data_IF_157952920532
#
_entry.id   IF_157952920532
#
_cell.length_a   1.000
_cell.length_b   1.000
_cell.length_c   1.000
_cell.angle_alpha   90.00
_cell.angle_beta   90.00
_cell.angle_gamma   90.00
#
_symmetry.space_group_name_H-M   'P 1'
#
loop_
_entity.id
_entity.type
_entity.pdbx_description
1 polymer ?
#
# COMPACT_ATOMS: atom_id res chain seq x y z
N UNK A 1 -17.88 -30.49 24.70
CA UNK A 1 -17.14 -29.47 25.45
C UNK A 1 -16.50 -28.22 23.96
N UNK A 2 -17.15 -27.54 23.39
CA UNK A 2 -16.33 -26.03 22.55
C UNK A 2 -15.65 -25.54 24.13
N UNK A 3 -14.61 -25.58 24.20
CA UNK A 3 -13.63 -24.46 24.89
C UNK A 3 -13.80 -23.39 24.35
N UNK A 4 -13.97 -22.11 25.70
CA UNK A 4 -14.54 -20.64 25.41
C UNK A 4 -13.04 -20.50 24.13
N UNK A 5 -13.56 -19.47 22.60
CA UNK A 5 -12.27 -19.13 22.27
C UNK A 5 -11.68 -17.46 23.38
N UNK A 6 -10.03 -18.01 24.03
CA UNK A 6 -9.93 -16.87 25.30
C UNK A 6 -9.25 -16.25 23.76
N UNK A 7 -9.55 -15.11 23.83
CA UNK A 7 -9.66 -13.81 23.32
C UNK A 7 -7.56 -13.87 22.37
N UNK A 8 -7.70 -14.10 21.30
CA UNK A 8 -6.44 -14.29 20.09
C UNK A 8 -6.03 -12.24 20.34
N UNK A 9 -6.46 -11.27 20.74
CA UNK A 9 -6.17 -10.30 20.54
C UNK A 9 -4.83 -10.27 21.45
N UNK A 10 -4.49 -10.94 22.15
CA UNK A 10 -2.70 -11.06 22.40
C UNK A 10 -1.87 -12.04 22.08
N UNK A 11 -2.10 -12.35 21.01
CA UNK A 11 -1.16 -13.00 20.32
C UNK A 11 -0.24 -12.03 19.40
N UNK A 12 0.74 -12.44 19.26
CA UNK A 12 1.95 -11.53 18.71
C UNK A 12 1.82 -11.23 17.36
N UNK A 13 0.95 -10.47 16.99
CA UNK A 13 0.71 -9.40 15.64
C UNK A 13 1.85 -9.19 15.13
N UNK A 14 2.59 -10.51 14.76
CA UNK A 14 4.37 -10.22 14.10
C UNK A 14 4.47 -9.87 12.89
N UNK A 15 3.49 -10.12 12.03
CA UNK A 15 3.69 -9.92 10.57
C UNK A 15 2.96 -8.55 10.05
N UNK A 16 1.72 -8.15 10.74
CA UNK A 16 1.80 -6.65 10.54
C UNK A 16 2.72 -5.75 11.07
N UNK A 17 3.19 -6.01 12.40
CA UNK A 17 4.17 -5.02 12.98
C UNK A 17 4.84 -4.76 11.94
N UNK A 18 5.79 -5.90 11.38
CA UNK A 18 7.28 -5.95 10.77
C UNK A 18 6.47 -5.32 9.11
N UNK A 19 5.40 -5.89 8.48
CA UNK A 19 4.36 -4.82 7.23
C UNK A 19 4.40 -3.64 7.86
N UNK A 20 4.45 -2.80 8.76
CA UNK A 20 4.63 -0.98 8.72
C UNK A 20 5.97 -0.67 8.81
N UNK A 21 6.60 -1.27 8.80
CA UNK A 21 8.09 -1.21 8.88
C UNK A 21 8.30 -1.08 7.30
N UNK A 22 7.58 -1.01 5.89
CA UNK A 22 7.62 -1.05 4.85
C UNK A 22 7.38 0.20 4.15
N UNK A 23 6.41 1.11 4.72
CA UNK A 23 6.21 2.26 4.43
C UNK A 23 7.74 3.51 4.42
N UNK A 24 8.33 3.24 5.55
CA UNK A 24 9.47 3.99 5.59
C UNK A 24 10.72 3.20 5.48
N UNK A 25 10.79 2.46 5.13
CA UNK A 25 11.87 1.42 4.52
C UNK A 25 12.17 1.85 2.58
N UNK A 26 10.71 2.11 2.04
CA UNK A 26 10.32 2.35 0.94
C UNK A 26 11.52 3.84 0.73
N UNK A 27 10.90 4.86 1.41
CA UNK A 27 11.72 6.06 1.66
C UNK A 27 13.09 5.81 1.43
N UNK A 28 14.24 5.69 2.66
CA UNK A 28 15.20 5.18 2.80
C UNK A 28 16.08 5.04 1.07
N UNK A 29 14.97 3.38 0.50
CA UNK A 29 15.18 3.10 -0.90
C UNK A 29 15.46 4.00 -1.57
N UNK A 30 14.46 4.59 -1.78
CA UNK A 30 14.09 6.11 -3.32
C UNK A 30 15.17 6.71 -2.73
N UNK A 31 15.18 7.04 -1.57
CA UNK A 31 16.07 8.38 -0.94
C UNK A 31 17.44 8.45 -1.24
N UNK A 32 18.29 7.05 -0.90
CA UNK A 32 19.81 6.51 -1.86
C UNK A 32 19.95 6.80 -3.48
N UNK A 33 18.70 6.28 -4.12
CA UNK A 33 18.98 6.36 -5.24
C UNK A 33 18.31 7.33 -6.55
N UNK A 34 17.74 8.38 -5.56
CA UNK A 34 18.00 9.72 -6.23
C UNK A 34 19.42 10.89 -5.82
N UNK A 35 19.31 11.92 -6.99
CA UNK A 35 20.42 12.67 -6.49
C UNK A 35 20.19 13.30 -5.36
N UNK A 36 21.59 13.94 -4.33
CA UNK A 36 21.74 14.68 -3.15
C UNK A 36 20.96 15.32 -3.42
N UNK A 37 20.75 16.59 -4.79
CA UNK A 37 19.42 18.02 -4.46
C UNK A 37 18.08 17.18 -3.99
N UNK A 38 17.52 16.16 -4.31
CA UNK A 38 16.31 15.54 -4.36
C UNK A 38 16.12 14.41 -2.98
N UNK A 39 16.79 14.43 -2.18
CA UNK A 39 16.33 13.19 -1.14
C UNK A 39 15.77 13.70 -0.08
N UNK A 40 15.73 15.06 0.09
CA UNK A 40 14.82 15.91 1.23
C UNK A 40 13.07 15.90 0.45
N UNK A 41 13.34 15.82 -1.01
CA UNK A 41 12.29 16.25 -1.78
C UNK A 41 11.66 14.69 -1.59
N UNK A 42 12.32 13.51 -1.75
CA UNK A 42 11.89 12.39 -1.92
C UNK A 42 11.57 11.85 -0.55
N UNK A 43 12.38 11.91 1.10
CA UNK A 43 11.57 11.62 1.84
C UNK A 43 9.97 12.32 2.50
N UNK A 44 10.34 13.73 2.25
CA UNK A 44 8.92 14.21 2.00
C UNK A 44 8.11 13.75 1.65
N UNK A 45 8.16 13.41 0.28
CA UNK A 45 7.21 12.80 -1.21
C UNK A 45 6.64 11.90 -0.38
N UNK A 46 7.77 10.99 0.22
CA UNK A 46 6.81 9.32 1.09
C UNK A 46 6.23 9.57 2.31
N UNK A 47 6.93 10.64 3.03
CA UNK A 47 5.96 10.99 4.59
C UNK A 47 4.65 11.31 3.96
N UNK A 48 4.07 12.58 2.84
CA UNK A 48 3.04 12.98 2.99
C UNK A 48 2.56 12.25 2.06
N UNK A 49 2.57 11.33 1.28
CA UNK A 49 1.64 10.20 1.02
C UNK A 49 1.58 8.74 1.82
N UNK A 50 2.18 8.82 3.28
CA UNK A 50 1.90 8.06 4.05
C UNK A 50 0.44 8.94 4.98
N UNK A 51 1.03 9.86 5.03
CA UNK A 51 -0.22 10.43 5.35
C UNK A 51 -1.86 10.58 4.94
N UNK A 52 -1.69 11.22 3.31
CA UNK A 52 -2.87 11.26 2.46
C UNK A 52 -3.74 10.29 2.62
N UNK A 53 -2.62 9.00 2.37
CA UNK A 53 -3.46 7.40 1.80
C UNK A 53 -3.77 7.06 3.24
N UNK A 54 -3.22 6.95 4.38
CA UNK A 54 -3.33 6.98 5.44
C UNK A 54 -5.00 7.10 5.95
N UNK A 55 -5.34 8.85 5.55
CA UNK A 55 -6.74 9.44 5.81
C UNK A 55 -7.64 8.95 5.05
N UNK A 56 -7.35 8.99 3.49
CA UNK A 56 -8.22 8.36 2.64
C UNK A 56 -8.72 6.76 3.03
N UNK A 57 -7.89 5.64 3.16
CA UNK A 57 -8.04 4.28 3.92
C UNK A 57 -8.83 4.63 5.21
N UNK A 58 -8.62 4.96 5.97
CA UNK A 58 -9.79 5.23 7.29
C UNK A 58 -10.90 5.83 6.81
N UNK A 59 -11.29 7.10 6.23
CA UNK A 59 -12.14 7.21 5.90
C UNK A 59 -13.02 6.66 4.99
N UNK A 60 -12.65 6.29 4.09
CA UNK A 60 -13.51 5.37 3.08
C UNK A 60 -12.88 4.18 1.85
N UNK A 61 -11.11 4.35 2.16
CA UNK A 61 -10.60 3.14 1.15
C UNK A 61 -11.18 1.69 1.11
N UNK A 62 -10.54 1.58 3.35
CA UNK A 62 -10.94 0.26 3.53
C UNK A 62 -12.20 -0.31 2.96
N UNK A 63 -13.23 0.98 3.28
CA UNK A 63 -14.76 0.64 3.31
C UNK A 63 -15.07 0.16 1.36
N UNK A 64 -14.72 0.93 0.66
CA UNK A 64 -14.61 0.78 -0.37
C UNK A 64 -14.08 -0.78 -1.20
N UNK A 65 -12.65 -1.04 -0.79
CA UNK A 65 -12.04 -2.03 -1.03
C UNK A 65 -12.60 -3.45 -0.42
N UNK A 66 -12.87 -3.60 0.74
CA UNK A 66 -13.04 -4.83 1.70
C UNK A 66 -14.89 -4.45 2.33
N UNK A 67 -15.56 -3.22 1.75
CA UNK A 67 -16.59 -3.47 2.61
C UNK A 67 -17.72 -4.10 1.97
N UNK A 68 -19.45 -4.28 2.41
CA UNK A 68 -20.05 -4.87 1.87
C UNK A 68 -20.42 -4.46 0.62
N UNK A 69 -20.60 -5.19 -0.67
CA UNK A 69 -20.68 -5.08 -1.72
C UNK A 69 -22.06 -4.05 -2.15
N UNK A 70 -21.87 -3.04 -3.00
CA UNK A 70 -22.90 -2.47 -4.16
C UNK A 70 -23.28 -2.92 -5.57
N UNK A 71 -22.42 -3.84 -6.20
CA UNK A 71 -21.95 -4.38 -7.45
C UNK A 71 -20.68 -5.36 -7.12
N UNK A 72 -20.61 -6.44 -8.26
CA UNK A 72 -19.18 -6.65 -8.73
C UNK A 72 -18.04 -5.81 -9.13
N UNK A 73 -17.41 -5.82 -8.40
CA UNK A 73 -16.12 -5.12 -8.03
C UNK A 73 -16.30 -3.76 -7.71
N UNK A 74 -17.54 -3.27 -6.91
CA UNK A 74 -17.19 -1.89 -6.01
C UNK A 74 -18.09 -2.19 -4.88
N UNK A 75 -16.98 -1.86 -3.84
CA UNK A 75 -17.48 -1.99 -2.26
C UNK A 75 -18.75 -0.59 -2.29
N UNK A 76 -18.88 -0.73 -0.57
CA UNK A 76 -20.02 0.63 -0.49
C UNK A 76 -19.04 1.33 0.65
N UNK A 77 -19.39 2.45 0.83
CA UNK A 77 -18.87 3.29 1.95
C UNK A 77 -19.83 2.84 3.43
N UNK A 78 -20.41 1.61 3.74
CA UNK A 78 -20.93 1.56 5.22
C UNK A 78 -19.84 1.36 6.27
N UNK A 79 -18.49 0.77 5.87
CA UNK A 79 -17.85 0.87 6.90
C UNK A 79 -16.74 2.11 6.82
N UNK A 80 -17.13 3.27 6.36
CA UNK A 80 -16.11 4.36 6.44
C UNK A 80 -15.66 4.77 8.20
N UNK A 81 -14.72 5.17 7.97
CA UNK A 81 -13.97 5.62 9.02
C UNK A 81 -14.21 4.56 10.53
N UNK A 82 -13.71 2.97 9.37
CA UNK A 82 -13.32 1.84 10.15
C UNK A 82 -14.75 1.55 11.21
N UNK A 83 -15.54 2.23 10.85
CA UNK A 83 -16.95 1.76 11.83
C UNK A 83 -17.64 0.46 11.03
N UNK A 84 -17.55 -0.82 11.52
CA UNK A 84 -17.48 -2.11 10.95
C UNK A 84 -18.89 -3.01 11.56
N UNK A 85 -19.81 -1.72 12.80
CA UNK A 85 -20.70 -2.25 13.52
C UNK A 85 -20.52 -3.31 14.45
N UNK A 86 -21.08 -4.01 14.36
CA UNK A 86 -21.67 -4.98 15.37
C UNK A 86 -21.00 -6.39 14.55
N UNK A 87 -20.04 -6.48 13.30
CA UNK A 87 -19.87 -7.48 12.30
C UNK A 87 -18.09 -8.20 13.17
N UNK A 88 -18.79 -9.13 12.82
CA UNK A 88 -17.24 -10.16 13.23
C UNK A 88 -17.04 -10.65 11.87
N UNK A 89 -16.33 -10.22 11.14
CA UNK A 89 -15.80 -10.82 9.89
C UNK A 89 -15.33 -12.20 9.63
N UNK A 90 -15.92 -13.11 9.75
CA UNK A 90 -15.30 -14.39 8.93
C UNK A 90 -14.89 -14.59 7.99
N UNK A 91 -15.37 -13.74 7.14
CA UNK A 91 -15.27 -13.96 5.15
C UNK A 91 -14.13 -13.62 5.42
N UNK A 92 -12.88 -12.40 5.60
CA UNK A 92 -11.48 -12.02 5.67
C UNK A 92 -10.37 -11.72 6.75
N UNK A 93 -11.70 -12.07 7.94
CA UNK A 93 -10.45 -11.81 9.50
C UNK A 93 -10.79 -13.22 10.03
N UNK A 94 -11.20 -14.42 10.09
CA UNK A 94 -12.05 -15.39 10.74
C UNK A 94 -10.90 -15.64 12.25
N UNK A 95 -9.98 -15.38 12.18
CA UNK A 95 -8.52 -15.51 13.46
C UNK A 95 -8.32 -14.46 13.96
N UNK A 96 -8.90 -12.95 13.76
CA UNK A 96 -8.24 -11.78 14.11
C UNK A 96 -9.10 -10.41 14.12
N UNK A 97 -8.92 -9.67 14.65
CA UNK A 97 -10.27 -8.67 14.71
C UNK A 97 -9.84 -7.61 12.82
N UNK A 98 -11.12 -6.96 12.96
CA UNK A 98 -11.06 -6.63 11.39
C UNK A 98 -10.37 -5.56 11.58
N UNK A 99 -10.12 -4.87 12.68
CA UNK A 99 -9.53 -3.22 12.50
C UNK A 99 -7.91 -4.06 12.03
N UNK A 100 -7.38 -5.01 12.69
CA UNK A 100 -6.21 -5.61 12.49
C UNK A 100 -5.67 -5.63 10.77
N UNK A 101 -7.10 -6.60 10.45
CA UNK A 101 -6.97 -6.69 8.61
C UNK A 101 -7.14 -5.32 8.10
N UNK A 102 -7.77 -4.47 8.43
CA UNK A 102 -7.79 -2.79 8.24
C UNK A 102 -6.60 -2.28 7.97
N UNK A 103 -5.75 -2.46 9.34
CA UNK A 103 -4.12 -2.03 9.57
C UNK A 103 -3.01 -2.78 8.92
N UNK A 104 -3.13 -3.67 8.35
CA UNK A 104 -3.19 -4.77 7.27
C UNK A 104 -2.05 -4.59 6.35
N UNK A 105 -3.84 -3.83 5.70
CA UNK A 105 -4.19 -3.86 4.13
C UNK A 105 -3.74 -2.46 3.93
N UNK A 106 -3.88 -1.94 5.06
CA UNK A 106 -3.24 0.09 4.87
C UNK A 106 -1.83 -0.17 4.69
N UNK A 107 -1.11 -0.70 5.15
CA UNK A 107 -0.15 -0.88 4.68
C UNK A 107 0.29 -0.92 3.06
N UNK A 108 -0.44 -1.78 2.41
CA UNK A 108 0.00 -2.30 0.94
C UNK A 108 -1.02 -0.92 0.16
N UNK A 109 -1.86 -0.19 0.88
CA UNK A 109 -2.17 1.01 0.28
C UNK A 109 -1.85 2.07 0.20
N UNK A 110 -0.57 2.32 1.22
CA UNK A 110 0.39 3.41 1.51
C UNK A 110 1.19 3.16 0.33
N UNK A 111 1.96 1.80 0.27
CA UNK A 111 3.40 1.41 -0.24
C UNK A 111 2.97 1.35 -2.30
N UNK A 112 1.67 1.20 -2.45
CA UNK A 112 1.56 1.20 -3.56
C UNK A 112 1.85 2.66 -4.19
N UNK A 113 1.23 4.02 -4.01
CA UNK A 113 1.12 4.98 -4.43
C UNK A 113 2.87 5.61 -3.73
N UNK A 114 3.20 5.11 -3.36
CA UNK A 114 4.62 5.87 -2.89
C UNK A 114 5.56 4.81 -3.87
N UNK A 115 5.57 3.79 -4.39
CA UNK A 115 6.37 2.84 -5.49
C UNK A 115 6.14 3.90 -6.79
N UNK A 116 5.25 4.65 -7.15
CA UNK A 116 4.99 5.42 -8.36
C UNK A 116 5.67 6.55 -7.80
N UNK A 117 6.13 7.15 -6.77
CA UNK A 117 6.79 8.54 -6.31
C UNK A 117 7.69 8.00 -6.82
N UNK A 118 8.47 7.25 -7.11
CA UNK A 118 9.75 7.14 -7.51
C UNK A 118 10.27 7.12 -8.82
N UNK A 119 9.43 6.93 -9.46
CA UNK A 119 9.08 7.23 -10.97
C UNK A 119 8.96 8.96 -11.35
N UNK A 120 8.45 9.55 -10.81
CA UNK A 120 8.48 11.11 -10.88
C UNK A 120 8.60 12.11 -10.30
N UNK A 121 9.61 11.59 -9.15
CA UNK A 121 10.63 12.19 -8.08
C UNK A 121 11.25 13.20 -9.30
N UNK A 122 11.22 14.60 -8.41
CA UNK A 122 11.75 16.14 -9.13
C UNK A 122 10.95 16.26 -10.64
N UNK A 123 9.83 15.58 -10.77
CA UNK A 123 8.97 15.64 -12.10
C UNK A 123 7.56 16.50 -12.08
N UNK A 124 7.74 16.41 -10.42
CA UNK A 124 6.32 16.78 -10.54
C UNK A 124 6.15 18.15 -8.72
N UNK A 125 5.58 19.18 -8.81
CA UNK A 125 5.05 19.90 -7.62
C UNK A 125 4.47 19.20 -6.56
N UNK A 126 4.87 19.35 -5.41
CA UNK A 126 4.01 19.33 -4.41
C UNK A 126 2.31 18.98 -4.71
N UNK A 127 1.62 19.95 -4.80
CA UNK A 127 0.53 20.50 -4.46
C UNK A 127 -0.43 19.32 -5.63
N UNK A 128 -0.12 19.24 -7.18
CA UNK A 128 -0.25 18.32 -7.91
C UNK A 128 -0.25 16.68 -8.10
N UNK A 129 1.22 16.73 -6.64
CA UNK A 129 1.50 15.24 -6.11
C UNK A 129 0.34 14.78 -5.14
N UNK A 130 0.20 15.52 -4.30
CA UNK A 130 -1.11 15.26 -3.09
C UNK A 130 -2.22 14.86 -4.12
N UNK A 131 -2.48 15.64 -5.04
CA UNK A 131 -3.94 15.14 -5.40
C UNK A 131 -3.91 13.96 -6.07
N UNK A 132 -2.81 14.33 -7.33
CA UNK A 132 -2.88 12.62 -7.93
C UNK A 132 -2.43 11.52 -6.85
N UNK A 133 -2.21 11.63 -5.63
CA UNK A 133 -2.00 9.93 -5.09
C UNK A 133 -3.56 9.79 -4.60
N UNK A 134 -3.96 10.70 -4.33
CA UNK A 134 -5.38 10.97 -3.04
C UNK A 134 -6.19 10.58 -4.19
N UNK A 135 -6.49 11.15 -5.43
CA UNK A 135 -7.25 10.49 -6.44
C UNK A 135 -7.02 8.92 -6.86
N UNK A 136 -5.38 8.86 -7.30
CA UNK A 136 -5.10 7.66 -7.87
C UNK A 136 -5.73 6.79 -6.37
N UNK A 137 -5.44 6.35 -5.43
CA UNK A 137 -5.58 5.27 -4.43
C UNK A 137 -6.80 5.41 -4.50
N UNK A 138 -7.83 6.21 -4.71
CA UNK A 138 -9.46 6.37 -4.56
C UNK A 138 -9.84 5.36 -5.57
N UNK A 139 -9.32 6.00 -7.16
CA UNK A 139 -9.97 5.20 -8.46
C UNK A 139 -9.18 4.09 -8.89
N UNK A 140 -7.92 3.91 -8.71
CA UNK A 140 -6.93 2.82 -9.05
C UNK A 140 -6.76 1.93 -8.40
N UNK A 141 -5.95 2.42 -6.85
CA UNK A 141 -5.80 1.40 -5.85
C UNK A 141 -7.46 0.52 -4.78
N UNK A 142 -8.50 1.51 -4.55
CA UNK A 142 -9.11 0.73 -3.90
C UNK A 142 -10.28 -0.28 -4.62
N UNK A 143 -10.58 0.17 -5.94
CA UNK A 143 -11.22 -0.65 -7.23
C UNK A 143 -10.16 -2.22 -7.27
N UNK A 144 -9.15 -2.07 -7.28
CA UNK A 144 -8.29 -2.96 -7.53
C UNK A 144 -8.30 -3.71 -6.72
N UNK A 145 -7.99 -3.26 -5.46
CA UNK A 145 -8.14 -4.33 -4.22
C UNK A 145 -9.64 -4.89 -3.63
N UNK A 146 -11.03 -4.07 -3.85
CA UNK A 146 -11.82 -5.18 -4.59
C UNK A 146 -11.89 -5.46 -5.89
N UNK A 147 -11.40 -5.82 -6.60
CA UNK A 147 -11.80 -6.90 -7.88
C UNK A 147 -10.78 -8.33 -7.58
N UNK A 148 -9.38 -8.12 -6.86
CA UNK A 148 -8.82 -9.37 -6.64
C UNK A 148 -9.06 -9.55 -5.07
N UNK A 149 -9.17 -9.00 -3.92
CA UNK A 149 -9.41 -8.93 -2.88
C UNK A 149 -10.77 -9.37 -2.26
N UNK A 150 -11.58 -8.31 -2.64
CA UNK A 150 -12.83 -8.11 -2.19
C UNK A 150 -13.86 -9.23 -2.35
N UNK A 151 -14.61 -9.57 -1.44
CA UNK A 151 -15.48 -10.73 -1.49
C UNK A 151 -16.93 -10.41 -2.58
N UNK A 152 -16.57 -9.72 -3.56
CA UNK A 152 -17.21 -9.72 -4.91
C UNK A 152 -16.31 -9.44 -6.12
N UNK A 153 -15.24 -9.26 -5.77
CA UNK A 153 -14.44 -9.09 -7.00
C UNK A 153 -14.52 -10.20 -7.92
N UNK A 154 -14.52 -9.27 -9.21
CA UNK A 154 -14.84 -10.52 -10.33
C UNK A 154 -13.71 -11.16 -10.74
N UNK A 155 -12.29 -10.55 -10.71
CA UNK A 155 -11.11 -11.25 -10.63
C UNK A 155 -10.60 -12.60 -9.87
N UNK A 156 -11.43 -11.99 -8.47
CA UNK A 156 -11.64 -13.34 -7.34
C UNK A 156 -12.32 -14.25 -7.97
N UNK A 157 -13.49 -13.74 -8.39
CA UNK A 157 -14.47 -14.83 -8.83
C UNK A 157 -13.77 -15.75 -10.14
N UNK A 158 -13.14 -15.01 -11.29
CA UNK A 158 -12.61 -15.64 -12.15
C UNK A 158 -11.65 -16.83 -12.12
N UNK A 159 -10.84 -16.66 -10.70
CA UNK A 159 -10.06 -17.59 -9.87
C UNK A 159 -8.97 -16.96 -10.08
N UNK A 160 -8.65 -15.61 -10.60
CA UNK A 160 -7.20 -14.97 -9.80
C UNK A 160 -6.28 -15.27 -9.06
N UNK A 161 -5.16 -15.81 -8.90
CA UNK A 161 -4.71 -16.05 -7.91
C UNK A 161 -3.61 -14.97 -7.59
N UNK A 162 -4.03 -14.37 -6.71
CA UNK A 162 -2.74 -12.89 -6.13
C UNK A 162 -2.45 -13.07 -4.68
N UNK A 163 -1.65 -13.75 -4.02
CA UNK A 163 -1.36 -14.16 -2.87
C UNK A 163 -1.08 -12.56 -2.35
N UNK A 164 -0.27 -12.11 -2.47
CA UNK A 164 0.01 -10.92 -1.84
C UNK A 164 0.25 -9.52 -2.81
N UNK A 165 -0.53 -9.16 -3.07
CA UNK A 165 -0.76 -8.09 -4.54
C UNK A 165 0.24 -7.47 -5.72
N UNK A 166 0.59 -9.03 -6.11
CA UNK A 166 1.19 -9.00 -7.57
C UNK A 166 0.70 -8.08 -8.31
N UNK A 167 -0.27 -8.02 -8.48
CA UNK A 167 -1.29 -7.28 -9.63
C UNK A 167 -1.91 -6.00 -8.58
N UNK A 168 -2.73 -5.94 -7.78
CA UNK A 168 -2.83 -4.73 -6.88
C UNK A 168 -1.94 -3.93 -6.29
N UNK A 169 -0.79 -4.35 -6.01
CA UNK A 169 0.65 -3.54 -5.67
C UNK A 169 1.76 -3.17 -6.83
N UNK A 170 2.28 -4.37 -7.48
CA UNK A 170 3.60 -4.27 -8.42
C UNK A 170 3.13 -3.90 -9.69
N UNK A 171 2.31 -4.73 -9.94
CA UNK A 171 1.80 -4.32 -11.84
C UNK A 171 1.25 -3.06 -11.80
N UNK A 172 -0.03 -2.90 -10.50
CA UNK A 172 -0.60 -1.38 -10.63
C UNK A 172 0.44 -0.46 -10.47
N UNK A 173 1.47 -0.07 -9.57
CA UNK A 173 2.07 0.70 -9.60
C UNK A 173 3.52 0.91 -10.58
N UNK A 174 3.54 -0.11 -11.25
CA UNK A 174 4.57 -0.13 -12.10
C UNK A 174 4.52 0.62 -13.29
N UNK A 175 3.08 0.10 -14.06
CA UNK A 175 2.70 0.95 -15.08
C UNK A 175 2.15 1.93 -14.85
N UNK A 176 1.82 2.27 -13.31
CA UNK A 176 1.03 3.88 -13.51
C UNK A 176 2.32 4.72 -13.71
N UNK A 177 3.54 4.17 -12.89
CA UNK A 177 4.82 4.91 -12.98
C UNK A 177 5.18 5.10 -14.05
N UNK A 178 5.29 3.95 -15.13
CA UNK A 178 5.69 3.84 -16.70
C UNK A 178 5.11 5.49 -16.76
N UNK A 179 3.55 5.10 -16.88
CA UNK A 179 2.68 6.08 -17.52
C UNK A 179 2.91 7.22 -17.04
N UNK A 180 2.90 7.67 -15.57
CA UNK A 180 3.27 9.04 -15.52
C UNK A 180 4.72 9.14 -15.63
N UNK A 181 5.87 8.93 -16.22
CA UNK A 181 7.04 8.97 -16.04
C UNK A 181 6.99 9.42 -18.16
N UNK A 182 6.01 8.96 -18.33
CA UNK A 182 5.96 9.53 -20.30
C UNK A 182 5.02 10.60 -20.44
N UNK A 183 4.30 10.89 -19.55
CA UNK A 183 3.04 12.10 -19.19
C UNK A 183 4.18 13.21 -18.80
N UNK A 184 4.62 13.36 -17.75
CA UNK A 184 5.81 14.13 -17.56
C UNK A 184 6.72 15.04 -17.98
N UNK A 185 7.26 13.62 -19.02
CA UNK A 185 8.26 13.90 -19.78
C UNK A 185 9.80 13.73 -19.17
N UNK A 186 10.72 14.53 -19.95
CA UNK A 186 12.38 13.87 -19.30
C UNK A 186 12.39 15.45 -18.08
N UNK A 187 13.19 14.81 -17.58
CA UNK A 187 13.82 15.80 -16.14
C UNK A 187 14.46 17.10 -16.76
N UNK A 188 14.00 18.30 -16.15
CA UNK A 188 14.52 19.48 -16.88
C UNK A 188 16.35 19.28 -16.55
N UNK A 189 16.61 19.07 -15.02
CA UNK A 189 18.52 19.00 -14.81
C UNK A 189 18.64 17.65 -14.81
N UNK A 190 18.18 16.52 -15.67
CA UNK A 190 18.83 15.23 -15.88
C UNK A 190 20.20 16.17 -16.87
N UNK A 191 21.58 15.39 -15.88
CA UNK A 191 22.87 15.47 -16.59
C UNK A 191 23.47 14.07 -16.40
N UNK A 192 23.10 13.34 -17.41
CA UNK A 192 23.91 12.14 -18.07
C UNK A 192 25.26 12.06 -17.46
N UNK A 193 25.97 13.06 -17.09
CA UNK A 193 27.59 12.63 -16.71
C UNK A 193 27.44 13.06 -14.89
N UNK A 194 26.44 13.25 -14.47
CA UNK A 194 25.97 12.95 -13.06
C UNK A 194 25.98 11.32 -12.46
N UNK A 195 27.12 11.10 -12.12
CA UNK A 195 27.58 9.65 -11.89
C UNK A 195 27.23 9.49 -10.27
N UNK A 196 26.73 9.70 -9.37
CA UNK A 196 27.13 9.83 -7.97
C UNK A 196 25.43 9.66 -7.43
N UNK A 197 25.03 8.17 -7.16
CA UNK A 197 24.04 7.58 -6.90
C UNK A 197 24.34 8.67 -4.96
N UNK A 198 23.33 9.30 -4.35
CA UNK A 198 23.61 10.60 -3.19
C UNK A 198 24.22 9.43 -2.15
N UNK A 199 23.85 8.22 -2.36
CA UNK A 199 24.03 7.30 -0.79
C UNK A 199 23.47 5.84 -1.25
N UNK A 200 24.67 5.10 -1.71
CA UNK A 200 24.19 3.34 -1.47
C UNK A 200 23.95 3.06 -0.92
N UNK A 201 24.79 3.11 0.53
CA UNK A 201 24.53 2.25 1.60
C UNK A 201 22.84 2.80 2.23
N UNK A 202 22.49 3.68 2.12
CA UNK A 202 21.25 3.81 2.27
C UNK A 202 20.06 3.40 1.44
N UNK A 203 20.37 2.99 0.27
CA UNK A 203 19.63 2.56 -0.98
C UNK A 203 19.80 0.61 -0.25
N UNK A 204 20.89 0.24 0.15
CA UNK A 204 20.78 -1.28 0.81
C UNK A 204 20.47 -1.17 1.78
N UNK A 205 20.32 -0.16 3.15
CA UNK A 205 19.53 0.01 4.20
C UNK A 205 18.52 -0.24 3.94
N UNK A 206 17.93 0.31 3.26
CA UNK A 206 16.50 0.39 2.66
C UNK A 206 15.82 -1.02 1.94
N UNK A 207 16.44 -1.28 1.19
CA UNK A 207 16.18 -2.77 0.90
C UNK A 207 15.99 -3.86 1.85
N UNK A 208 17.30 -3.47 3.05
CA UNK A 208 17.21 -5.18 4.07
C UNK A 208 16.13 -4.16 4.87
N UNK A 209 15.19 -3.44 5.45
CA UNK A 209 14.28 -3.00 5.73
C UNK A 209 13.12 -3.85 4.83
N UNK A 210 12.91 -3.21 3.75
CA UNK A 210 12.08 -3.81 2.88
C UNK A 210 11.77 -4.91 2.67
N UNK A 211 13.15 -5.68 3.02
CA UNK A 211 13.28 -7.23 2.92
C UNK A 211 12.92 -8.13 4.32
N UNK A 212 13.31 -7.42 5.15
CA UNK A 212 12.52 -8.29 6.32
C UNK A 212 10.82 -7.61 6.37
N UNK A 213 10.12 -6.29 6.04
CA UNK A 213 9.26 -6.44 6.05
C UNK A 213 8.20 -6.74 5.14
N UNK A 214 9.00 -7.24 4.34
CA UNK A 214 8.61 -7.82 3.11
C UNK A 214 7.55 -9.46 3.45
N UNK A 215 8.94 -9.79 4.49
CA UNK A 215 8.33 -11.11 5.18
C UNK A 215 7.12 -11.40 5.82
N UNK A 216 6.40 -10.05 6.79
CA UNK A 216 5.25 -9.72 6.94
C UNK A 216 4.38 -9.28 6.16
N UNK A 217 4.71 -8.85 4.68
CA UNK A 217 3.96 -8.58 3.81
C UNK A 217 3.20 -10.10 2.93
N UNK A 218 4.27 -10.84 3.03
CA UNK A 218 3.98 -12.20 2.18
C UNK A 218 3.42 -13.17 3.27
N UNK A 219 3.91 -12.96 4.89
CA UNK A 219 3.56 -13.92 5.95
C UNK A 219 2.11 -13.74 6.18
N UNK A 220 1.81 -12.43 6.28
CA UNK A 220 0.51 -11.85 6.63
C UNK A 220 -0.59 -11.92 5.56
N UNK A 221 -0.13 -12.10 4.25
CA UNK A 221 -1.35 -12.27 3.36
C UNK A 221 -2.11 -13.63 3.54
N UNK A 222 -1.41 -14.23 4.47
CA UNK A 222 -1.98 -16.07 5.06
C UNK A 222 -3.22 -15.72 5.46
N UNK A 223 -3.82 -14.37 6.30
CA UNK A 223 -4.73 -13.97 6.94
C UNK A 223 -4.76 -15.12 8.12
N UNK A 224 -4.12 -16.09 8.57
CA UNK A 224 -3.88 -16.89 10.22
C UNK A 224 -3.79 -18.31 9.47
N UNK A 225 -2.80 -18.80 8.02
CA UNK A 225 -2.62 -19.60 8.25
C UNK A 225 -0.76 -19.69 9.15
N UNK A 226 -1.43 -20.37 10.51
CA UNK A 226 -0.44 -21.79 10.83
C UNK A 226 -1.50 -22.69 11.25
#
# INVERSE_FOLDING_TARGET
DRLPRINDATRPDTPDKICTTVPPALAFFYGGLVDRKNVLNQLFLSFICMGIVFLQWVLFGFSFAFGPPISAGFGSFKWAVLRFGEIDNDVYSPTYPLLTFAAYHGTFAIITPALISGAIVGRMKLIPYMIFIFIWTTVCYDPMANWVWGSSGWLKHLGTLDFAGGTVVHILSGVSGLVASLILGKRSDYDPHSTIDHNLPFTILGTLLLWVGWSGFNGGSANGAE
#
